data_IF_872369010701
#
_entry.id   IF_872369010701
#
_cell.length_a   1.000
_cell.length_b   1.000
_cell.length_c   1.000
_cell.angle_alpha   90.00
_cell.angle_beta   90.00
_cell.angle_gamma   90.00
#
_symmetry.space_group_name_H-M   'P 1'
#
loop_
_entity.id
_entity.type
_entity.pdbx_description
1 polymer ?
#
# COMPACT_ATOMS: atom_id res chain seq x y z
N UNK A 1 14.41 7.06 -9.84
CA UNK A 1 13.35 6.70 -9.92
C UNK A 1 13.50 5.53 -8.42
N UNK A 2 12.75 5.90 -7.36
CA UNK A 2 12.23 5.32 -5.91
C UNK A 2 11.50 4.16 -6.55
N UNK A 3 11.91 2.96 -6.05
CA UNK A 3 11.05 1.59 -5.90
C UNK A 3 10.38 1.14 -5.00
N UNK A 4 9.57 0.43 -4.72
CA UNK A 4 8.62 0.38 -3.13
C UNK A 4 9.69 -0.63 -2.26
N UNK A 5 10.52 -1.31 -2.50
CA UNK A 5 12.05 -2.05 -1.94
C UNK A 5 12.73 -0.71 -1.40
N UNK A 6 12.77 0.54 -1.70
CA UNK A 6 13.54 1.31 -2.00
C UNK A 6 13.03 2.39 -0.54
N UNK A 7 11.91 2.96 -1.15
CA UNK A 7 11.05 3.19 -0.37
C UNK A 7 10.76 2.64 1.62
N UNK A 8 10.73 1.23 1.52
CA UNK A 8 10.76 0.88 2.57
C UNK A 8 12.45 -0.03 3.07
N UNK A 9 13.30 0.00 2.49
CA UNK A 9 14.40 -0.40 3.17
C UNK A 9 14.80 1.34 4.00
N UNK A 10 14.61 2.17 3.25
CA UNK A 10 14.59 3.18 3.93
C UNK A 10 14.21 3.91 4.98
N UNK A 11 12.97 3.05 5.12
CA UNK A 11 11.79 3.57 6.39
C UNK A 11 12.17 2.72 7.25
N UNK A 12 12.98 1.52 6.79
CA UNK A 12 12.99 0.67 8.05
C UNK A 12 14.00 0.89 8.94
N UNK A 13 14.87 1.56 7.78
CA UNK A 13 16.53 1.96 8.60
C UNK A 13 16.41 3.36 9.29
N UNK A 14 15.59 4.30 9.23
CA UNK A 14 15.39 4.96 9.70
C UNK A 14 13.73 5.31 11.58
N UNK A 15 13.40 3.70 10.97
CA UNK A 15 12.39 3.58 12.34
C UNK A 15 10.75 4.36 11.87
N UNK A 16 10.79 5.10 11.27
CA UNK A 16 9.99 6.20 10.42
C UNK A 16 8.51 5.59 9.77
N UNK A 17 7.35 6.37 10.80
CA UNK A 17 6.41 5.42 10.82
C UNK A 17 5.42 6.26 8.92
N UNK A 18 5.29 5.29 8.01
CA UNK A 18 4.83 5.96 7.03
C UNK A 18 3.28 5.10 6.35
N UNK A 19 2.50 5.57 5.56
CA UNK A 19 1.79 4.26 5.16
C UNK A 19 1.93 4.69 3.78
N UNK A 20 1.67 3.08 3.18
CA UNK A 20 1.47 3.40 1.69
C UNK A 20 0.17 2.50 1.30
N UNK A 21 -0.15 3.10 -0.19
CA UNK A 21 -1.43 2.76 -0.86
C UNK A 21 -1.13 2.15 -1.81
N UNK A 22 -1.45 0.90 -1.72
CA UNK A 22 -0.74 0.55 -3.53
C UNK A 22 -2.16 -0.18 -4.34
N UNK A 23 -2.47 0.94 -5.23
CA UNK A 23 -3.30 0.58 -6.52
C UNK A 23 -3.03 -1.10 -7.12
N UNK A 24 -3.81 -1.33 -7.16
CA UNK A 24 -3.76 -3.12 -7.62
C UNK A 24 -4.74 -2.98 -8.82
N UNK A 25 -4.52 -3.31 -10.24
CA UNK A 25 -5.45 -4.00 -10.80
C UNK A 25 -6.87 -5.44 -10.26
N UNK A 26 -7.58 -4.90 -10.05
CA UNK A 26 -8.33 -6.19 -9.16
C UNK A 26 -8.31 -7.59 -9.78
N UNK A 27 -8.10 -7.82 -11.29
CA UNK A 27 -8.06 -8.92 -12.14
C UNK A 27 -6.86 -9.59 -11.65
N UNK A 28 -5.94 -8.99 -11.00
CA UNK A 28 -4.55 -9.02 -10.19
C UNK A 28 -4.85 -10.39 -8.69
N UNK A 29 -5.72 -10.42 -8.26
CA UNK A 29 -6.39 -10.95 -7.17
C UNK A 29 -7.33 -11.72 -7.59
N UNK A 30 -7.00 -12.81 -6.42
CA UNK A 30 -8.19 -14.00 -6.37
C UNK A 30 -9.19 -13.69 -6.15
N UNK A 31 -10.39 -13.68 -7.00
CA UNK A 31 -11.84 -13.89 -6.37
C UNK A 31 -11.99 -14.46 -4.88
N UNK A 32 -12.90 -14.23 -4.20
CA UNK A 32 -13.17 -14.96 -3.15
C UNK A 32 -11.87 -14.83 -2.19
N UNK A 33 -10.78 -14.98 -2.59
CA UNK A 33 -9.82 -14.92 -1.61
C UNK A 33 -8.97 -13.28 -1.42
N UNK A 34 -9.34 -12.04 -1.92
CA UNK A 34 -9.47 -11.30 -1.67
C UNK A 34 -8.15 -10.91 -0.38
N UNK A 35 -8.36 -11.31 0.74
CA UNK A 35 -7.30 -10.69 2.09
C UNK A 35 -6.14 -11.58 1.63
N UNK A 36 -6.00 -12.61 1.39
CA UNK A 36 -4.94 -13.69 1.07
C UNK A 36 -3.79 -13.72 -0.24
N UNK A 37 -4.76 -13.06 -1.24
CA UNK A 37 -4.23 -12.81 -2.85
C UNK A 37 -3.67 -11.40 -2.22
N UNK A 38 -4.14 -10.28 -1.46
CA UNK A 38 -3.17 -9.20 -1.04
C UNK A 38 -2.10 -9.21 -0.53
N UNK A 39 -1.80 -10.47 0.67
CA UNK A 39 -1.13 -10.63 1.19
C UNK A 39 0.07 -11.53 0.85
N UNK A 40 -0.43 -12.64 -0.51
CA UNK A 40 0.70 -12.72 -1.40
C UNK A 40 1.18 -12.10 -2.24
N UNK A 41 0.72 -11.06 -2.89
CA UNK A 41 1.27 -9.99 -3.73
C UNK A 41 2.01 -8.95 -2.90
N UNK A 42 1.85 -8.69 -1.59
CA UNK A 42 3.03 -8.22 -0.94
C UNK A 42 4.45 -9.04 -0.09
N UNK A 43 4.00 -10.32 -0.49
CA UNK A 43 4.90 -10.84 0.37
C UNK A 43 6.42 -10.85 0.07
N UNK A 44 6.86 -10.33 -1.08
CA UNK A 44 7.83 -9.71 -1.30
C UNK A 44 8.31 -8.66 -1.24
N UNK A 45 7.15 -8.03 -0.54
CA UNK A 45 7.67 -6.78 0.15
C UNK A 45 8.03 -6.80 1.53
N UNK A 46 6.68 -7.63 2.01
CA UNK A 46 6.77 -7.55 3.71
C UNK A 46 7.51 -8.91 3.86
N UNK A 47 8.70 -8.53 3.81
CA UNK A 47 9.63 -9.70 3.92
C UNK A 47 9.36 -10.36 5.78
N UNK A 48 9.16 -11.38 6.01
CA UNK A 48 8.61 -12.40 7.09
C UNK A 48 8.11 -11.70 7.96
N UNK A 49 6.90 -11.37 7.59
CA UNK A 49 5.72 -10.85 8.64
C UNK A 49 6.25 -10.52 9.31
N UNK A 50 7.16 -9.67 9.29
CA UNK A 50 7.56 -8.17 10.19
C UNK A 50 6.86 -7.33 10.92
N UNK A 51 6.95 -7.44 12.56
CA UNK A 51 5.95 -6.85 13.48
C UNK A 51 5.55 -5.48 12.83
N UNK A 52 6.63 -4.87 11.79
CA UNK A 52 6.66 -3.41 11.81
C UNK A 52 6.21 -3.06 10.34
N UNK A 53 5.42 -3.92 9.64
CA UNK A 53 4.07 -4.17 8.63
C UNK A 53 2.87 -4.36 9.08
N UNK A 54 2.17 -3.75 9.09
CA UNK A 54 0.65 -3.99 9.09
C UNK A 54 -0.42 -3.98 7.81
N UNK A 55 -0.72 -4.97 6.98
CA UNK A 55 -1.52 -4.56 6.29
C UNK A 55 -3.11 -4.64 6.81
N UNK A 56 -3.52 -3.03 6.54
CA UNK A 56 -4.80 -2.13 7.11
C UNK A 56 -5.89 -2.82 6.65
N UNK A 57 -6.14 -2.46 5.41
CA UNK A 57 -7.02 -2.30 4.24
C UNK A 57 -6.63 -2.90 3.11
N UNK A 58 -8.02 -3.69 2.54
CA UNK A 58 -8.30 -4.18 1.06
C UNK A 58 -9.74 -3.59 0.49
N UNK A 59 -9.65 -2.63 -0.05
CA UNK A 59 -10.60 -1.35 -0.68
C UNK A 59 -10.67 -1.76 -2.29
N UNK A 60 -11.76 -2.74 -2.56
CA UNK A 60 -12.06 -3.50 -3.60
C UNK A 60 -13.34 -2.85 -4.85
N UNK A 61 -12.68 -2.02 -5.84
CA UNK A 61 -14.01 -1.96 -7.16
C UNK A 61 -13.49 -2.34 -7.72
N UNK A 62 -14.53 -2.64 -9.43
CA UNK A 62 -14.66 -3.21 -10.23
C UNK A 62 -13.60 -3.36 -10.78
N UNK A 63 -12.38 -2.40 -10.98
CA UNK A 63 -11.23 -2.16 -11.75
C UNK A 63 -9.97 -2.13 -10.93
N UNK A 64 -10.18 -1.26 -9.80
CA UNK A 64 -8.34 -1.27 -9.05
C UNK A 64 -8.99 -2.00 -7.94
N UNK A 65 -7.95 -2.48 -6.66
CA UNK A 65 -7.89 -2.91 -5.70
C UNK A 65 -6.87 -2.02 -5.04
N UNK A 66 -7.53 -1.16 -3.66
CA UNK A 66 -6.64 -0.07 -3.20
C UNK A 66 -6.30 -1.16 -1.81
N UNK A 67 -4.87 -1.35 -1.58
CA UNK A 67 -3.99 -1.97 -0.39
C UNK A 67 -3.11 -0.97 0.54
N UNK A 68 -3.66 -0.65 1.72
CA UNK A 68 -3.38 0.00 2.49
C UNK A 68 -2.32 -0.71 3.23
N UNK A 69 -1.01 -0.40 3.16
CA UNK A 69 0.44 -0.87 4.16
C UNK A 69 0.82 0.16 4.75
N UNK A 70 0.81 0.03 6.19
CA UNK A 70 1.35 0.40 7.30
C UNK A 70 2.77 0.01 8.05
N UNK A 71 3.92 0.77 8.62
CA UNK A 71 5.18 0.49 8.58
C UNK A 71 5.61 1.38 9.59
N UNK A 72 6.08 0.77 10.94
CA UNK A 72 6.13 1.09 12.12
C UNK A 72 5.62 1.94 12.58
N UNK A 73 4.15 1.57 12.22
CA UNK A 73 2.79 1.98 13.29
C UNK A 73 2.33 1.06 13.81
N UNK A 74 3.34 1.30 15.17
CA UNK A 74 3.08 0.00 16.47
C UNK A 74 1.85 0.27 17.10
N UNK A 75 1.75 1.88 17.22
CA UNK A 75 0.42 2.01 18.24
C UNK A 75 -0.98 2.24 17.47
N UNK A 76 -1.23 1.71 16.52
CA UNK A 76 -2.25 1.74 15.56
C UNK A 76 -3.40 1.03 16.38
N UNK A 77 -4.55 1.50 16.99
CA UNK A 77 -5.58 0.73 18.05
C UNK A 77 -6.88 1.36 16.73
N UNK A 78 -7.49 0.27 16.22
CA UNK A 78 -8.44 0.36 15.39
C UNK A 78 -9.73 0.92 16.33
N UNK A 79 -9.85 0.30 17.17
CA UNK A 79 -11.05 0.75 18.57
C UNK A 79 -11.16 2.58 18.52
N UNK A 80 -9.55 3.36 18.65
CA UNK A 80 -9.36 4.86 18.70
C UNK A 80 -8.81 5.61 17.59
N UNK A 81 -8.80 4.94 16.67
CA UNK A 81 -8.54 5.32 14.89
C UNK A 81 -9.03 6.30 14.38
N UNK A 82 -10.36 6.47 15.20
CA UNK A 82 -11.10 7.78 14.82
C UNK A 82 -10.73 9.18 15.51
N UNK A 83 -9.86 9.00 16.63
CA UNK A 83 -9.58 10.14 17.78
C UNK A 83 -8.24 10.19 17.39
N UNK A 84 -7.30 9.76 16.83
CA UNK A 84 -6.14 9.44 16.20
C UNK A 84 -5.54 10.34 15.56
N UNK A 85 -5.01 11.53 15.82
CA UNK A 85 -4.41 12.85 14.56
C UNK A 85 -3.22 12.87 14.32
N UNK A 86 -2.58 11.40 14.86
CA UNK A 86 -1.08 11.44 14.38
C UNK A 86 -1.02 11.71 12.82
N UNK A 87 -0.20 12.63 12.69
CA UNK A 87 0.26 12.33 11.15
C UNK A 87 0.91 11.51 10.91
N UNK A 88 0.64 10.97 9.30
CA UNK A 88 1.62 9.90 8.64
C UNK A 88 1.58 10.20 7.66
N UNK A 89 2.85 10.37 6.96
CA UNK A 89 3.38 10.30 5.97
C UNK A 89 2.37 9.08 4.89
N UNK A 90 2.15 9.40 3.79
CA UNK A 90 1.57 8.97 2.92
C UNK A 90 2.19 8.41 1.16
N UNK A 91 2.48 7.35 1.18
CA UNK A 91 2.76 7.09 -0.50
C UNK A 91 2.23 5.99 -1.24
N UNK A 92 1.25 6.96 -1.90
CA UNK A 92 1.10 5.88 -3.30
C UNK A 92 1.70 5.42 -4.28
N UNK A 93 1.31 3.78 -4.38
CA UNK A 93 1.94 3.55 -5.38
C UNK A 93 1.25 2.78 -6.51
N UNK A 94 1.37 2.33 -7.62
CA UNK A 94 0.51 1.85 -8.63
C UNK A 94 1.32 0.73 -9.20
N UNK A 95 1.23 -0.41 -9.14
CA UNK A 95 1.32 -1.54 -10.11
C UNK A 95 1.84 -1.32 -11.70
N UNK A 96 2.71 -0.99 -12.11
CA UNK A 96 3.24 -1.47 -13.34
C UNK A 96 2.97 -2.44 -13.99
N UNK A 97 2.29 -3.12 -15.18
CA UNK A 97 2.02 -3.63 -15.85
C UNK A 97 3.27 -3.91 -16.61
N UNK A 98 4.34 -4.26 -16.22
CA UNK A 98 5.69 -5.11 -17.51
C UNK A 98 5.80 -6.56 -16.82
N UNK A 99 5.04 -7.32 -17.54
CA UNK A 99 5.61 -8.88 -17.49
C UNK A 99 5.40 -9.52 -16.29
N UNK A 100 4.87 -10.62 -17.12
CA UNK A 100 4.38 -11.91 -16.10
C UNK A 100 4.84 -12.07 -14.40
N UNK A 101 3.67 -11.99 -13.75
CA UNK A 101 3.98 -12.39 -12.54
C UNK A 101 4.49 -11.75 -11.16
N UNK A 102 5.54 -10.66 -11.92
CA UNK A 102 6.32 -9.51 -10.68
C UNK A 102 5.55 -8.10 -10.47
N UNK A 103 4.58 -8.07 -9.74
CA UNK A 103 4.13 -6.52 -9.55
C UNK A 103 5.33 -5.32 -9.23
N UNK A 104 6.02 -4.77 -9.85
CA UNK A 104 6.43 -3.46 -10.06
C UNK A 104 5.95 -2.27 -9.39
N UNK A 105 6.12 -2.16 -8.41
CA UNK A 105 5.54 -0.48 -8.06
C UNK A 105 6.13 1.09 -8.32
N UNK A 106 4.96 2.23 -8.59
CA UNK A 106 6.02 3.17 -9.04
C UNK A 106 5.69 4.11 -8.16
N UNK A 107 5.39 5.07 -7.67
CA UNK A 107 4.82 6.72 -7.38
C UNK A 107 4.55 6.66 -8.86
N UNK A 108 3.23 7.03 -9.07
CA UNK A 108 2.80 7.68 -9.99
C UNK A 108 3.13 9.39 -10.27
N UNK A 109 3.34 9.13 -11.32
CA UNK A 109 3.17 10.82 -11.71
C UNK A 109 2.25 11.76 -11.26
N UNK A 110 2.09 12.71 -10.71
CA UNK A 110 1.26 13.98 -10.75
C UNK A 110 0.31 13.52 -12.01
N UNK A 111 -0.46 13.33 -12.25
CA UNK A 111 -1.70 14.03 -13.53
C UNK A 111 -2.19 15.24 -13.19
N UNK A 112 -1.55 16.19 -13.28
CA UNK A 112 -2.31 17.49 -13.24
C UNK A 112 -3.34 17.26 -14.21
N UNK A 113 -4.80 16.64 -13.73
CA UNK A 113 -6.45 16.77 -13.95
C UNK A 113 -6.35 17.92 -13.51
N UNK A 114 -6.71 19.15 -14.20
CA UNK A 114 -7.57 20.56 -13.51
C UNK A 114 -9.14 19.94 -13.79
N UNK A 115 -9.58 18.56 -12.75
CA UNK A 115 -11.08 18.74 -12.60
C UNK A 115 -11.21 18.58 -11.42
N UNK A 116 -11.45 19.29 -10.49
CA UNK A 116 -12.23 19.44 -8.64
C UNK A 116 -12.94 18.30 -8.82
N UNK A 117 -13.32 17.23 -8.40
CA UNK A 117 -14.36 16.33 -7.57
C UNK A 117 -14.84 16.99 -6.50
N UNK A 118 -16.14 17.90 -7.08
CA UNK A 118 -16.65 17.70 -5.93
C UNK A 118 -17.65 16.70 -5.37
N UNK A 119 -17.59 16.22 -3.87
CA UNK A 119 -18.09 15.75 -3.14
C UNK A 119 -19.71 15.32 -3.34
#
# INVERSE_FOLDING_TARGET
MITLNDLIHNTLQEDKMIRVVVDVLTSVLRSGEYLASAYSLLDNVVKNQDERFRLFAVDIYRRHTYLVLDINNRKYDFETAHKDQTPIPVYALRQTQENEGMGRFKIPKRRQTGRRATF
#
